data_IF_247351556173
#
_entry.id   IF_247351556173
#
_cell.length_a   1.000
_cell.length_b   1.000
_cell.length_c   1.000
_cell.angle_alpha   90.00
_cell.angle_beta   90.00
_cell.angle_gamma   90.00
#
_symmetry.space_group_name_H-M   'P 1'
#
loop_
_entity.id
_entity.type
_entity.pdbx_description
1 polymer ?
#
# COMPACT_ATOMS: atom_id res chain seq x y z
N UNK A 1 -34.85 23.59 32.54
CA UNK A 1 -34.49 24.68 33.18
C UNK A 1 -33.16 24.82 32.19
N UNK A 2 -33.22 25.95 31.34
CA UNK A 2 -31.83 26.37 30.31
C UNK A 2 -30.50 26.78 31.31
N UNK A 3 -28.91 26.31 30.77
CA UNK A 3 -27.91 26.37 31.13
C UNK A 3 -27.77 27.62 31.50
N UNK A 4 -28.26 28.89 31.22
CA UNK A 4 -28.24 30.08 31.17
C UNK A 4 -28.99 30.42 33.09
N UNK A 5 -30.06 29.66 33.25
CA UNK A 5 -30.83 29.77 34.47
C UNK A 5 -29.94 29.39 35.56
N UNK A 6 -29.43 28.05 35.47
CA UNK A 6 -28.34 26.90 36.36
C UNK A 6 -26.63 27.75 36.76
N UNK A 7 -26.47 28.70 36.04
CA UNK A 7 -25.00 29.09 36.29
C UNK A 7 -24.81 30.39 36.37
N UNK A 8 -23.62 31.11 37.57
CA UNK A 8 -23.78 32.34 37.43
C UNK A 8 -22.83 32.97 36.39
N UNK A 9 -22.77 34.20 35.94
CA UNK A 9 -22.19 35.41 34.82
C UNK A 9 -20.52 34.67 34.78
N UNK A 10 -20.07 34.51 36.04
CA UNK A 10 -18.87 33.85 35.86
C UNK A 10 -18.26 32.33 35.44
N UNK A 11 -19.24 31.53 36.11
CA UNK A 11 -19.32 30.26 35.42
C UNK A 11 -19.54 30.04 33.94
N UNK A 12 -20.69 30.85 33.45
CA UNK A 12 -21.13 30.96 31.91
C UNK A 12 -19.80 31.14 30.97
N UNK A 13 -19.04 32.53 31.80
CA UNK A 13 -17.54 32.64 31.14
C UNK A 13 -16.59 31.71 30.87
N UNK A 14 -17.03 30.94 31.97
CA UNK A 14 -15.52 29.96 31.72
C UNK A 14 -16.12 29.01 30.73
N UNK A 15 -17.52 28.10 30.63
CA UNK A 15 -18.55 27.81 29.75
C UNK A 15 -17.85 27.91 28.25
N UNK A 16 -17.90 30.00 27.94
CA UNK A 16 -17.77 30.03 26.93
C UNK A 16 -16.33 30.19 26.24
N UNK A 17 -15.23 30.57 27.15
CA UNK A 17 -14.26 30.22 27.00
C UNK A 17 -13.47 28.78 26.26
N UNK A 18 -14.03 27.87 26.94
CA UNK A 18 -13.83 26.59 26.35
C UNK A 18 -14.69 26.39 24.95
N UNK A 19 -16.03 26.54 24.78
CA UNK A 19 -16.44 26.25 23.32
C UNK A 19 -15.82 27.29 22.34
N UNK A 20 -15.32 28.34 22.78
CA UNK A 20 -14.64 29.55 21.84
C UNK A 20 -13.13 28.56 21.79
N UNK A 21 -11.94 27.82 22.49
CA UNK A 21 -11.47 27.25 22.21
C UNK A 21 -11.87 25.75 21.56
N UNK A 22 -12.67 25.52 21.22
CA UNK A 22 -13.35 24.35 20.12
C UNK A 22 -13.37 25.25 19.02
N UNK A 23 -13.92 25.90 18.79
CA UNK A 23 -14.14 27.34 17.49
C UNK A 23 -12.41 27.38 17.17
N UNK A 24 -11.74 28.17 17.87
CA UNK A 24 -10.35 28.45 17.60
C UNK A 24 -9.42 27.50 16.91
N UNK A 25 -9.66 26.15 17.80
CA UNK A 25 -9.13 24.66 17.38
C UNK A 25 -9.42 24.06 16.11
N UNK A 26 -10.34 24.68 15.56
CA UNK A 26 -11.16 24.15 14.38
C UNK A 26 -11.64 22.37 14.05
N UNK A 27 -12.18 22.49 15.26
CA UNK A 27 -12.48 21.06 15.76
C UNK A 27 -13.80 20.67 14.95
N UNK A 28 -14.83 21.46 14.50
CA UNK A 28 -15.61 20.90 13.77
C UNK A 28 -15.33 20.59 12.27
N UNK A 29 -13.99 21.27 11.96
CA UNK A 29 -13.73 20.44 10.47
C UNK A 29 -12.63 19.24 10.84
N UNK A 30 -12.02 19.12 11.85
CA UNK A 30 -11.42 18.14 12.23
C UNK A 30 -12.32 16.85 12.79
N UNK A 31 -13.48 17.13 12.93
CA UNK A 31 -14.97 16.22 13.07
C UNK A 31 -15.22 15.74 11.80
N UNK A 32 -15.30 16.36 11.10
CA UNK A 32 -15.65 16.31 9.59
C UNK A 32 -14.57 15.19 8.93
N UNK A 33 -13.44 15.68 9.42
CA UNK A 33 -12.44 14.68 8.62
C UNK A 33 -12.45 13.54 9.75
N UNK A 34 -12.66 13.31 10.52
CA UNK A 34 -12.64 11.99 11.54
C UNK A 34 -13.83 11.58 10.74
N UNK A 35 -14.89 11.78 10.78
CA UNK A 35 -16.13 11.07 10.41
C UNK A 35 -16.23 10.27 8.63
N UNK A 36 -15.14 11.45 8.15
CA UNK A 36 -14.77 10.76 6.86
C UNK A 36 -13.83 9.51 6.50
N UNK A 37 -12.82 9.33 7.59
CA UNK A 37 -11.76 8.31 7.55
C UNK A 37 -12.78 7.50 8.19
N UNK A 38 -13.84 7.45 8.88
CA UNK A 38 -14.71 6.31 9.74
C UNK A 38 -15.04 5.81 8.72
N UNK A 39 -15.60 6.44 7.60
CA UNK A 39 -16.57 5.87 6.53
C UNK A 39 -15.83 4.88 5.59
N UNK A 40 -13.92 5.63 5.35
CA UNK A 40 -13.77 5.11 4.74
C UNK A 40 -12.73 3.66 5.11
N UNK A 41 -12.51 3.68 6.69
CA UNK A 41 -11.81 2.85 7.15
C UNK A 41 -12.74 2.39 8.20
N UNK A 42 -13.79 1.80 8.08
CA UNK A 42 -14.78 1.40 8.93
C UNK A 42 -14.03 0.07 9.02
N UNK A 43 -13.74 -0.92 8.43
CA UNK A 43 -12.92 -2.43 9.13
C UNK A 43 -12.10 -2.10 9.89
N UNK A 44 -11.70 -1.18 9.96
CA UNK A 44 -9.58 -1.05 10.47
C UNK A 44 -10.05 -0.50 12.23
N UNK A 45 -9.69 -1.80 12.93
CA UNK A 45 -9.80 -1.31 14.26
C UNK A 45 -9.09 -0.47 14.99
N UNK A 46 -8.09 -0.41 14.65
CA UNK A 46 -6.58 0.14 15.12
C UNK A 46 -7.22 2.18 14.24
N UNK A 47 -8.14 2.49 13.27
CA UNK A 47 -8.96 3.76 13.27
C UNK A 47 -9.58 4.23 14.51
N UNK A 48 -10.25 2.88 14.31
CA UNK A 48 -11.51 3.55 15.93
C UNK A 48 -11.16 4.02 16.95
N UNK A 49 -9.73 2.73 17.80
CA UNK A 49 -8.98 3.41 18.79
C UNK A 49 -8.32 4.82 18.63
N UNK A 50 -8.00 4.98 17.47
CA UNK A 50 -7.21 6.17 17.51
C UNK A 50 -7.97 7.35 17.44
N UNK A 51 -9.43 7.15 17.03
CA UNK A 51 -10.52 8.40 16.93
C UNK A 51 -11.09 7.82 18.38
N UNK A 52 -11.13 7.18 19.21
CA UNK A 52 -11.40 7.55 20.65
C UNK A 52 -10.49 8.07 21.21
N UNK A 53 -9.25 7.83 21.05
CA UNK A 53 -8.02 8.51 21.38
C UNK A 53 -8.01 10.04 21.07
N UNK A 54 -8.33 10.19 20.25
CA UNK A 54 -8.36 12.15 19.38
C UNK A 54 -9.31 12.54 20.28
N UNK A 55 -10.25 11.74 20.38
CA UNK A 55 -11.49 12.57 21.05
C UNK A 55 -10.75 13.04 22.60
N UNK A 56 -10.49 12.73 22.94
CA UNK A 56 -10.02 12.58 24.58
C UNK A 56 -8.78 13.41 24.65
N UNK A 57 -8.28 13.26 23.64
CA UNK A 57 -6.83 14.27 23.58
C UNK A 57 -7.61 15.84 23.24
N UNK A 58 -8.47 16.09 22.25
CA UNK A 58 -9.32 16.95 21.92
C UNK A 58 -9.52 17.95 23.31
N UNK A 59 -10.41 17.00 24.13
CA UNK A 59 -11.26 17.65 25.41
C UNK A 59 -10.07 18.68 26.14
N UNK A 60 -8.88 17.83 26.13
CA UNK A 60 -7.71 18.04 27.06
C UNK A 60 -6.78 19.33 26.32
N UNK A 61 -6.96 19.64 25.00
CA UNK A 61 -6.05 20.52 24.13
C UNK A 61 -7.10 22.05 24.53
N UNK A 62 -8.43 21.58 24.19
CA UNK A 62 -9.34 22.96 24.98
C UNK A 62 -9.15 23.33 26.21
N UNK A 63 -8.73 22.15 27.08
CA UNK A 63 -8.82 22.97 28.44
C UNK A 63 -7.65 23.49 28.58
N UNK A 64 -6.42 23.06 27.79
CA UNK A 64 -5.30 23.60 27.96
C UNK A 64 -5.11 25.42 26.96
N UNK A 65 -5.94 24.95 26.36
CA UNK A 65 -5.94 26.77 25.39
C UNK A 65 -7.12 27.34 26.39
N UNK A 66 -8.14 27.28 27.04
CA UNK A 66 -8.86 27.80 27.61
C UNK A 66 -8.20 28.43 29.14
N UNK A 67 -7.26 27.88 29.95
CA UNK A 67 -6.51 27.78 30.92
C UNK A 67 -5.47 28.83 30.51
N UNK A 68 -5.06 28.59 29.37
CA UNK A 68 -3.87 29.72 28.35
C UNK A 68 -4.23 31.27 28.57
N UNK A 69 -5.56 31.32 28.53
CA UNK A 69 -5.94 32.38 28.37
C UNK A 69 -6.60 33.20 29.69
N UNK A 70 -6.60 32.31 30.96
CA UNK A 70 -7.28 32.74 31.96
C UNK A 70 -5.65 33.37 32.72
N UNK A 71 -6.52 34.27 34.08
CA UNK A 71 -5.24 34.68 35.26
C UNK A 71 -5.20 33.89 36.19
N UNK A 72 -4.13 33.52 36.34
CA UNK A 72 -3.67 32.71 37.55
C UNK A 72 -4.10 32.15 38.71
N UNK A 73 -5.61 32.70 38.94
CA UNK A 73 -5.94 32.53 39.95
C UNK A 73 -7.66 31.75 39.69
N UNK A 74 -7.87 31.72 38.18
CA UNK A 74 -9.01 31.13 37.37
C UNK A 74 -9.05 29.71 37.34
N UNK A 75 -8.01 28.84 37.13
CA UNK A 75 -7.75 27.53 36.71
C UNK A 75 -8.64 26.45 37.65
N UNK A 76 -8.55 26.89 39.32
CA UNK A 76 -9.24 26.48 39.89
C UNK A 76 -10.96 26.11 39.98
N UNK A 77 -11.02 27.59 39.95
CA UNK A 77 -12.67 28.23 39.20
C UNK A 77 -13.27 27.46 38.46
N UNK A 78 -12.69 27.85 36.98
CA UNK A 78 -12.85 26.51 35.76
C UNK A 78 -12.63 25.51 35.96
N UNK A 79 -11.83 24.70 37.29
CA UNK A 79 -11.80 23.11 36.95
C UNK A 79 -13.76 22.87 37.78
N UNK A 80 -13.92 23.51 38.82
CA UNK A 80 -14.96 23.69 39.60
C UNK A 80 -16.09 23.41 38.67
N UNK A 81 -16.46 24.51 37.97
CA UNK A 81 -17.40 24.55 37.18
C UNK A 81 -17.98 23.22 35.79
N UNK A 82 -16.08 23.07 35.37
CA UNK A 82 -16.89 21.21 34.93
C UNK A 82 -16.85 20.59 35.79
N UNK A 83 -16.88 20.43 36.75
CA UNK A 83 -17.28 19.53 37.76
C UNK A 83 -18.40 19.76 38.48
N UNK A 84 -19.18 20.72 37.84
CA UNK A 84 -20.53 20.80 38.63
C UNK A 84 -21.55 20.51 37.25
N UNK A 85 -20.78 20.60 36.07
CA UNK A 85 -21.82 20.32 35.11
C UNK A 85 -21.17 18.93 34.69
N UNK A 86 -20.35 18.48 35.11
CA UNK A 86 -20.32 17.15 34.91
C UNK A 86 -21.48 16.40 35.88
N UNK A 87 -21.45 16.18 37.10
CA UNK A 87 -22.09 15.75 38.15
C UNK A 87 -23.53 16.13 37.90
N UNK A 88 -24.04 17.63 37.15
CA UNK A 88 -25.56 17.40 37.25
C UNK A 88 -25.74 16.73 35.87
N UNK A 89 -24.82 16.81 34.63
CA UNK A 89 -25.01 15.97 33.13
C UNK A 89 -24.88 14.48 33.96
N UNK A 90 -24.33 13.62 34.72
CA UNK A 90 -24.07 12.47 34.73
C UNK A 90 -25.33 12.01 35.32
N UNK A 91 -26.30 12.50 36.48
CA UNK A 91 -26.59 11.87 36.51
C UNK A 91 -28.23 12.31 36.06
N UNK A 92 -28.12 12.06 34.97
CA UNK A 92 -28.98 11.68 33.88
C UNK A 92 -28.66 10.36 33.15
N UNK A 93 -28.12 9.75 33.48
CA UNK A 93 -27.20 8.18 32.48
C UNK A 93 -27.54 6.75 33.51
N UNK A 94 -28.71 6.23 33.53
CA UNK A 94 -28.63 5.20 34.30
C UNK A 94 -29.22 3.75 32.95
N UNK A 95 -28.51 3.69 32.07
CA UNK A 95 -28.80 2.11 31.65
C UNK A 95 -27.42 1.05 31.49
N UNK A 96 -27.71 0.09 31.19
CA UNK A 96 -26.34 -1.31 31.45
C UNK A 96 -25.82 -1.23 29.71
N UNK A 97 -25.72 -0.17 28.47
CA UNK A 97 -25.35 -0.44 27.00
C UNK A 97 -23.78 0.73 27.05
N UNK A 98 -23.57 0.74 28.73
CA UNK A 98 -22.85 1.78 28.88
C UNK A 98 -21.72 1.66 29.15
N UNK A 99 -20.95 1.00 28.76
CA UNK A 99 -19.38 0.26 29.20
C UNK A 99 -18.25 1.63 28.57
N UNK A 100 -18.92 2.54 27.95
CA UNK A 100 -18.27 3.94 26.96
C UNK A 100 -19.00 4.73 28.54
N UNK A 101 -19.23 4.59 29.46
CA UNK A 101 -19.19 6.06 30.96
C UNK A 101 -18.58 5.90 31.54
N UNK A 102 -18.34 4.58 32.12
CA UNK A 102 -17.07 4.46 33.13
C UNK A 102 -15.79 4.88 32.75
N UNK A 103 -15.71 5.39 31.45
CA UNK A 103 -14.46 6.17 30.88
C UNK A 103 -14.71 7.33 31.17
N UNK A 104 -15.85 7.77 31.52
CA UNK A 104 -16.04 9.34 31.60
C UNK A 104 -15.34 10.19 32.95
N UNK A 105 -15.20 9.30 34.00
CA UNK A 105 -14.93 9.41 35.16
C UNK A 105 -13.37 9.80 35.25
N UNK A 106 -12.55 8.35 34.16
CA UNK A 106 -11.03 8.66 34.25
C UNK A 106 -10.97 9.62 33.08
N UNK A 107 -11.54 10.19 32.14
CA UNK A 107 -11.24 11.03 31.14
C UNK A 107 -11.13 12.78 32.21
N UNK A 108 -12.62 12.43 33.05
CA UNK A 108 -13.25 14.23 33.79
C UNK A 108 -11.79 13.72 34.69
N UNK A 109 -10.84 13.01 35.86
CA UNK A 109 -9.66 13.40 36.28
C UNK A 109 -8.75 13.53 35.39
N UNK A 110 -8.41 13.18 34.41
CA UNK A 110 -7.39 13.53 33.36
C UNK A 110 -7.28 14.92 32.87
N UNK A 111 -8.87 15.52 32.84
CA UNK A 111 -8.57 17.09 32.57
C UNK A 111 -8.35 17.96 33.62
N UNK A 112 -9.12 17.68 35.09
CA UNK A 112 -8.77 18.09 36.38
C UNK A 112 -7.67 18.12 36.71
N UNK A 113 -6.82 17.13 36.60
CA UNK A 113 -5.11 16.57 36.80
C UNK A 113 -4.34 17.63 35.48
N UNK A 114 -4.47 17.65 34.46
CA UNK A 114 -4.01 18.55 33.40
C UNK A 114 -3.98 19.99 34.07
N UNK A 115 -5.38 20.57 34.50
CA UNK A 115 -5.68 21.97 34.49
C UNK A 115 -5.00 22.24 35.71
N UNK A 116 -4.80 21.20 37.20
CA UNK A 116 -3.70 21.41 38.24
C UNK A 116 -2.48 21.37 37.81
N UNK A 117 -1.97 21.20 36.63
CA UNK A 117 -0.82 20.90 36.30
C UNK A 117 -0.26 22.17 35.25
N UNK A 118 -1.22 22.80 34.41
CA UNK A 118 -0.97 23.62 33.63
C UNK A 118 0.16 24.25 33.52
N UNK A 119 1.41 23.82 32.63
CA UNK A 119 2.49 24.82 32.13
C UNK A 119 2.12 25.92 30.63
N UNK A 120 2.51 26.97 30.47
CA UNK A 120 2.47 27.53 29.04
C UNK A 120 3.61 26.49 28.43
N UNK A 121 3.09 25.96 27.43
CA UNK A 121 4.35 25.14 26.07
C UNK A 121 4.82 26.01 25.35
N UNK A 122 6.18 25.93 25.57
CA UNK A 122 7.05 26.83 24.35
C UNK A 122 7.03 26.40 23.28
N UNK A 123 6.58 27.15 22.47
CA UNK A 123 6.38 27.56 20.55
C UNK A 123 7.43 26.40 19.81
N UNK A 124 8.57 26.06 20.54
CA UNK A 124 9.98 26.06 20.04
C UNK A 124 9.71 24.57 20.76
N UNK A 125 9.05 23.75 21.17
CA UNK A 125 8.87 22.47 21.78
C UNK A 125 8.19 21.62 20.44
N UNK A 126 6.62 22.68 20.38
CA UNK A 126 5.70 22.26 19.57
C UNK A 126 5.88 21.89 18.12
N UNK A 127 6.91 23.01 17.48
CA UNK A 127 7.73 23.16 16.59
C UNK A 127 8.33 21.94 16.53
N UNK A 128 9.27 21.34 16.71
CA UNK A 128 10.25 20.46 17.05
C UNK A 128 9.60 18.69 16.85
N UNK A 129 8.63 18.84 17.78
CA UNK A 129 7.42 17.72 17.77
C UNK A 129 6.89 17.37 16.39
N UNK A 130 6.61 18.70 15.50
CA UNK A 130 5.78 18.61 14.69
C UNK A 130 6.82 18.47 13.26
N UNK A 131 8.41 18.98 13.61
CA UNK A 131 9.42 18.86 12.32
C UNK A 131 9.54 16.95 12.22
N UNK A 132 9.40 16.91 13.89
CA UNK A 132 9.89 14.80 13.95
C UNK A 132 8.91 14.00 13.31
N UNK A 133 7.47 14.30 13.09
CA UNK A 133 6.39 13.66 12.46
C UNK A 133 6.38 13.75 11.01
N UNK A 134 6.72 15.01 10.91
CA UNK A 134 6.61 15.30 9.24
C UNK A 134 7.96 14.74 8.48
N UNK A 135 9.14 14.54 9.27
CA UNK A 135 10.37 13.45 9.20
C UNK A 135 10.25 12.68 9.12
N UNK A 136 9.55 12.03 9.79
CA UNK A 136 9.03 10.04 9.87
C UNK A 136 7.80 9.75 8.88
N UNK A 137 6.58 10.51 8.87
CA UNK A 137 5.67 10.52 7.46
C UNK A 137 6.35 10.40 5.98
N UNK A 138 7.61 11.57 6.01
CA UNK A 138 8.76 11.34 4.49
C UNK A 138 8.92 9.79 4.64
N UNK A 139 10.28 9.40 5.93
CA UNK A 139 10.58 8.29 5.86
C UNK A 139 9.30 7.54 5.12
N UNK A 140 8.43 6.92 6.27
CA UNK A 140 7.73 6.22 5.98
C UNK A 140 6.30 5.75 4.79
N UNK A 141 6.42 7.38 4.40
CA UNK A 141 5.78 7.49 3.01
C UNK A 141 6.35 7.24 1.67
N UNK A 142 7.62 7.74 1.68
CA UNK A 142 7.91 7.66 0.38
C UNK A 142 8.29 5.59 0.09
N UNK A 143 7.64 5.48 -0.82
CA UNK A 143 8.09 4.56 -1.69
C UNK A 143 7.50 2.72 -0.77
N UNK A 144 6.35 1.93 -1.22
CA UNK A 144 6.24 0.61 -1.49
C UNK A 144 6.32 1.05 -2.85
N UNK A 145 7.86 0.40 -3.36
CA UNK A 145 7.79 0.02 -4.46
C UNK A 145 6.78 -1.11 -5.05
N UNK A 146 5.78 -1.32 -5.56
CA UNK A 146 5.05 -1.99 -5.53
C UNK A 146 5.48 -2.61 -7.37
N UNK A 147 6.67 -3.31 -7.10
CA UNK A 147 6.75 -4.11 -8.36
C UNK A 147 5.88 -4.94 -8.73
N UNK A 148 5.35 -4.30 -9.94
CA UNK A 148 4.17 -4.59 -10.70
C UNK A 148 4.53 -6.38 -11.30
N UNK A 149 3.97 -7.43 -11.14
CA UNK A 149 4.69 -8.78 -10.70
C UNK A 149 4.20 -9.29 -12.37
N UNK A 150 5.27 -8.97 -12.75
CA UNK A 150 5.35 -9.27 -14.69
C UNK A 150 5.17 -10.50 -15.04
N UNK A 151 5.93 -11.32 -13.94
CA UNK A 151 5.32 -13.19 -14.07
C UNK A 151 4.05 -13.10 -12.71
N UNK A 152 4.51 -14.85 -12.52
CA UNK A 152 3.13 -15.29 -11.48
C UNK A 152 4.45 -15.25 -10.20
N UNK A 153 5.36 -14.87 -9.94
CA UNK A 153 6.52 -14.57 -8.89
C UNK A 153 7.49 -14.75 -9.09
N UNK A 154 8.69 -14.73 -8.34
CA UNK A 154 10.06 -15.31 -8.41
C UNK A 154 10.83 -14.11 -8.87
N UNK A 155 12.38 -13.88 -8.94
CA UNK A 155 13.55 -12.90 -8.91
C UNK A 155 13.87 -13.09 -10.68
N UNK A 156 14.13 -14.35 -10.73
CA UNK A 156 14.66 -14.30 -11.91
C UNK A 156 16.15 -15.21 -11.85
N UNK A 157 16.41 -15.22 -10.32
CA UNK A 157 17.64 -15.48 -9.96
C UNK A 157 17.52 -17.45 -9.80
N UNK A 158 18.98 -18.41 -10.33
CA UNK A 158 18.67 -19.65 -9.69
C UNK A 158 18.05 -20.22 -9.17
N UNK A 159 18.34 -19.80 -7.72
CA UNK A 159 17.44 -20.46 -6.20
C UNK A 159 15.86 -19.92 -6.53
N UNK A 160 15.78 -18.89 -7.23
CA UNK A 160 14.28 -18.08 -7.10
C UNK A 160 14.22 -17.70 -8.32
N UNK A 161 13.49 -18.59 -9.43
CA UNK A 161 13.52 -18.59 -10.79
C UNK A 161 11.60 -17.56 -10.67
N UNK A 162 11.83 -17.16 -12.63
CA UNK A 162 10.39 -16.72 -12.79
C UNK A 162 9.12 -17.71 -12.55
N UNK A 163 8.27 -17.62 -12.12
CA UNK A 163 6.98 -18.24 -12.21
C UNK A 163 6.01 -18.14 -13.66
N UNK A 164 5.47 -18.78 -14.45
CA UNK A 164 4.69 -18.97 -15.81
C UNK A 164 3.51 -19.81 -15.57
N UNK A 165 2.24 -19.27 -15.27
CA UNK A 165 1.03 -19.75 -15.13
C UNK A 165 0.04 -19.68 -16.34
N UNK A 166 0.82 -18.69 -17.54
CA UNK A 166 -0.29 -18.09 -17.91
C UNK A 166 0.14 -17.94 -19.77
N UNK A 167 0.08 -17.99 -20.57
CA UNK A 167 -0.30 -18.03 -21.89
C UNK A 167 0.24 -16.32 -21.94
N UNK A 168 -0.14 -15.18 -21.82
CA UNK A 168 0.37 -13.81 -21.37
C UNK A 168 1.68 -13.54 -20.83
N UNK A 169 1.82 -14.57 -19.62
CA UNK A 169 3.33 -14.59 -19.18
C UNK A 169 4.28 -15.45 -20.00
N UNK A 170 3.82 -16.28 -20.51
CA UNK A 170 4.77 -16.92 -21.65
C UNK A 170 5.27 -15.85 -22.54
N UNK A 171 4.56 -15.17 -23.65
CA UNK A 171 4.55 -14.08 -24.20
C UNK A 171 4.98 -12.72 -23.92
N UNK A 172 4.93 -12.20 -22.98
CA UNK A 172 6.01 -11.10 -21.72
C UNK A 172 7.59 -11.92 -21.79
N UNK A 173 7.65 -13.08 -21.73
CA UNK A 173 9.26 -13.20 -21.64
C UNK A 173 10.30 -12.63 -22.93
N UNK A 174 9.05 -13.13 -24.21
CA UNK A 174 9.51 -12.61 -25.89
C UNK A 174 9.65 -10.98 -25.74
N UNK A 175 8.76 -10.69 -25.06
CA UNK A 175 8.50 -8.45 -25.26
C UNK A 175 9.40 -8.05 -24.42
N UNK A 176 10.26 -8.94 -23.43
CA UNK A 176 11.60 -8.01 -22.50
C UNK A 176 12.62 -8.72 -22.67
N UNK A 177 13.32 -8.41 -23.64
CA UNK A 177 15.21 -9.03 -23.62
C UNK A 177 16.08 -8.48 -22.68
N UNK A 178 15.66 -7.87 -21.56
CA UNK A 178 16.45 -7.85 -20.10
C UNK A 178 16.10 -9.14 -19.14
N UNK A 179 15.25 -9.48 -19.43
CA UNK A 179 15.15 -11.16 -18.82
C UNK A 179 15.62 -12.19 -19.62
N UNK A 180 16.51 -12.52 -20.33
CA UNK A 180 16.67 -13.50 -21.21
C UNK A 180 17.92 -14.34 -20.96
N UNK A 181 18.69 -13.64 -19.72
CA UNK A 181 19.88 -13.85 -19.12
C UNK A 181 19.08 -14.82 -17.48
N UNK A 182 17.59 -14.20 -17.43
CA UNK A 182 17.19 -15.28 -15.91
C UNK A 182 16.66 -16.61 -16.29
N UNK A 183 16.59 -17.23 -15.31
CA UNK A 183 15.97 -18.37 -14.56
C UNK A 183 14.54 -18.56 -14.99
N UNK A 184 14.16 -19.24 -15.37
CA UNK A 184 12.23 -19.67 -15.91
C UNK A 184 11.84 -20.57 -15.28
N UNK A 185 10.35 -20.84 -15.17
CA UNK A 185 9.85 -21.90 -14.52
C UNK A 185 8.41 -22.55 -15.09
N UNK A 186 7.77 -23.31 -15.28
CA UNK A 186 6.68 -23.28 -16.06
C UNK A 186 6.07 -23.65 -14.33
N UNK A 187 4.80 -23.54 -14.62
CA UNK A 187 3.77 -23.80 -12.94
C UNK A 187 2.44 -24.43 -13.31
N UNK A 188 2.60 -24.61 -14.61
CA UNK A 188 1.00 -25.07 -15.46
C UNK A 188 1.24 -25.44 -16.83
N UNK A 189 0.82 -26.11 -17.83
CA UNK A 189 0.70 -26.32 -19.10
C UNK A 189 -0.15 -25.24 -19.52
N UNK A 190 0.32 -24.58 -20.66
CA UNK A 190 0.23 -23.56 -21.37
C UNK A 190 0.02 -23.76 -22.43
N UNK A 191 -1.33 -22.98 -23.24
CA UNK A 191 -1.89 -23.06 -24.08
C UNK A 191 -1.77 -21.73 -25.35
N UNK A 192 -1.14 -21.77 -26.20
CA UNK A 192 -0.60 -20.88 -26.81
C UNK A 192 -1.61 -20.41 -27.66
N UNK A 193 -2.79 -21.18 -28.13
CA UNK A 193 -3.79 -20.62 -29.30
C UNK A 193 -4.36 -19.60 -29.67
N UNK A 194 -3.67 -18.56 -28.19
CA UNK A 194 -4.46 -17.13 -28.88
C UNK A 194 -3.69 -16.26 -29.40
N UNK A 195 -2.38 -16.64 -29.31
CA UNK A 195 -1.30 -16.03 -30.53
C UNK A 195 -1.32 -16.42 -31.93
N UNK A 196 -1.75 -15.85 -32.64
CA UNK A 196 -1.88 -15.97 -34.35
C UNK A 196 -0.65 -15.57 -35.43
N UNK A 197 -0.43 -16.06 -36.24
CA UNK A 197 0.26 -15.21 -37.30
C UNK A 197 2.05 -14.85 -36.65
N UNK A 198 1.73 -13.32 -36.46
CA UNK A 198 3.35 -12.97 -35.90
C UNK A 198 3.09 -12.10 -33.96
N UNK A 199 1.97 -12.44 -33.47
CA UNK A 199 0.83 -11.88 -32.34
C UNK A 199 2.00 -12.33 -31.06
N UNK A 200 2.49 -13.64 -31.36
CA UNK A 200 3.66 -13.87 -30.02
C UNK A 200 5.16 -13.79 -30.41
N UNK A 201 5.95 -13.03 -29.14
CA UNK A 201 6.53 -12.27 -29.28
C UNK A 201 8.29 -13.22 -29.18
N UNK A 202 8.92 -13.49 -30.10
CA UNK A 202 10.02 -14.38 -30.24
C UNK A 202 11.13 -14.31 -29.41
N UNK A 203 10.94 -15.67 -28.40
CA UNK A 203 12.14 -15.18 -27.74
C UNK A 203 13.77 -15.11 -28.29
N UNK A 204 15.05 -14.03 -28.37
CA UNK A 204 15.66 -14.56 -28.80
C UNK A 204 15.98 -14.26 -30.15
N UNK A 205 16.96 -13.42 -30.50
CA UNK A 205 16.67 -12.76 -32.29
C UNK A 205 18.10 -12.71 -32.78
N UNK A 206 18.42 -13.06 -34.11
CA UNK A 206 19.61 -13.38 -34.66
C UNK A 206 19.56 -11.78 -35.97
N UNK A 207 20.86 -11.15 -35.74
CA UNK A 207 20.62 -10.39 -36.89
C UNK A 207 21.53 -11.13 -38.18
N UNK A 208 22.95 -11.08 -37.72
CA UNK A 208 24.01 -11.47 -38.76
C UNK A 208 25.26 -11.99 -37.92
N UNK A 209 26.42 -12.59 -38.59
CA UNK A 209 27.41 -13.31 -37.94
C UNK A 209 28.34 -12.26 -37.18
N UNK A 210 28.30 -12.04 -36.16
CA UNK A 210 28.96 -11.47 -35.44
C UNK A 210 28.42 -9.81 -35.07
N UNK A 211 27.25 -10.15 -35.71
CA UNK A 211 26.78 -8.39 -34.88
C UNK A 211 26.95 -8.33 -34.20
N UNK A 212 26.93 -7.27 -33.12
CA UNK A 212 26.52 -6.86 -31.35
C UNK A 212 25.31 -6.30 -31.19
N UNK A 213 24.13 -6.99 -32.07
CA UNK A 213 23.39 -6.89 -32.04
C UNK A 213 22.13 -8.17 -31.82
N UNK A 214 22.99 -9.39 -32.01
CA UNK A 214 22.59 -10.53 -31.69
C UNK A 214 22.41 -10.09 -30.39
N UNK A 215 20.91 -10.96 -29.84
CA UNK A 215 20.58 -10.92 -28.80
C UNK A 215 20.18 -12.66 -28.14
N UNK A 216 20.48 -13.29 -28.05
CA UNK A 216 19.94 -14.57 -27.53
C UNK A 216 19.37 -15.18 -25.97
N UNK A 217 19.02 -15.93 -26.28
CA UNK A 217 18.52 -15.87 -24.63
C UNK A 217 19.67 -16.99 -23.71
N UNK A 218 20.34 -16.50 -23.14
CA UNK A 218 20.93 -17.26 -22.60
C UNK A 218 20.81 -17.98 -20.94
N UNK A 219 19.60 -17.44 -20.71
CA UNK A 219 18.90 -18.30 -18.76
C UNK A 219 18.95 -19.55 -19.30
N UNK A 220 17.89 -20.10 -17.92
CA UNK A 220 17.49 -21.08 -17.75
C UNK A 220 15.98 -21.57 -17.98
N UNK A 221 15.36 -21.93 -18.67
CA UNK A 221 14.10 -22.01 -18.88
C UNK A 221 13.76 -23.73 -18.50
N UNK A 222 13.38 -23.71 -17.66
CA UNK A 222 12.95 -25.32 -16.59
C UNK A 222 10.75 -25.40 -17.37
N UNK A 223 10.86 -26.44 -18.29
CA UNK A 223 9.74 -26.82 -18.31
C UNK A 223 9.12 -27.53 -16.74
N UNK A 224 10.11 -28.02 -16.10
CA UNK A 224 9.40 -28.24 -14.84
C UNK A 224 8.05 -29.76 -15.44
N UNK A 225 8.17 -30.57 -16.34
CA UNK A 225 7.80 -31.51 -16.76
C UNK A 225 6.13 -30.95 -17.62
N UNK A 226 6.04 -29.43 -17.28
CA UNK A 226 4.88 -28.96 -17.91
C UNK A 226 4.92 -28.95 -19.95
N UNK A 227 4.06 -28.50 -20.32
CA UNK A 227 3.86 -28.40 -22.05
C UNK A 227 3.42 -27.27 -22.23
N UNK A 228 3.60 -26.73 -23.34
CA UNK A 228 3.23 -25.91 -24.33
C UNK A 228 2.68 -26.36 -25.38
N UNK A 229 1.52 -25.92 -25.38
CA UNK A 229 0.55 -26.56 -26.79
C UNK A 229 0.15 -25.14 -27.42
N UNK A 230 -0.08 -25.68 -29.22
CA UNK A 230 -0.39 -25.10 -29.95
C UNK A 230 0.25 -23.58 -30.14
N UNK A 231 1.46 -23.62 -30.02
CA UNK A 231 2.23 -22.36 -30.65
C UNK A 231 2.01 -22.57 -31.99
N UNK A 232 1.70 -21.25 -32.41
CA UNK A 232 1.58 -20.96 -34.09
C UNK A 232 2.75 -19.84 -34.35
N UNK A 233 3.11 -19.94 -35.31
CA UNK A 233 3.75 -18.85 -35.85
C UNK A 233 4.11 -18.86 -37.79
N UNK A 234 3.86 -17.76 -38.18
CA UNK A 234 4.21 -17.38 -39.93
C UNK A 234 5.17 -16.22 -39.77
N UNK A 235 6.16 -16.66 -40.56
CA UNK A 235 7.01 -15.55 -39.98
C UNK A 235 6.95 -14.54 -41.57
N UNK A 236 7.44 -13.49 -41.47
CA UNK A 236 7.50 -12.93 -42.83
C UNK A 236 8.82 -12.68 -43.29
N UNK A 237 9.80 -12.92 -42.47
CA UNK A 237 11.39 -12.56 -42.94
C UNK A 237 11.85 -13.76 -42.64
N UNK A 238 13.52 -12.91 -42.96
CA UNK A 238 14.63 -14.22 -42.59
C UNK A 238 14.88 -14.79 -41.34
N UNK A 239 14.71 -14.52 -40.50
CA UNK A 239 14.99 -14.66 -39.22
C UNK A 239 14.40 -16.41 -38.93
N UNK A 240 15.56 -16.69 -37.69
CA UNK A 240 15.60 -18.31 -36.97
C UNK A 240 14.03 -17.88 -36.45
N UNK A 241 12.94 -19.10 -36.65
CA UNK A 241 11.89 -19.06 -35.81
C UNK A 241 11.74 -20.46 -34.89
N UNK A 242 11.54 -20.20 -34.05
CA UNK A 242 11.01 -21.13 -32.85
C UNK A 242 9.99 -20.37 -31.72
N UNK A 243 9.70 -21.16 -30.92
CA UNK A 243 9.20 -20.47 -29.64
C UNK A 243 10.34 -19.55 -29.29
N UNK A 244 11.80 -20.28 -29.13
CA UNK A 244 13.04 -19.74 -28.90
C UNK A 244 13.35 -19.32 -30.38
N UNK A 245 13.58 -17.92 -30.55
CA UNK A 245 14.54 -17.58 -32.18
C UNK A 245 15.85 -18.38 -32.47
N UNK A 246 16.24 -17.51 -30.83
CA UNK A 246 17.98 -17.83 -30.84
C UNK A 246 18.42 -18.10 -29.37
N UNK A 247 19.39 -19.14 -29.05
CA UNK A 247 19.61 -19.85 -27.86
C UNK A 247 20.61 -20.04 -27.30
N UNK A 248 21.48 -19.38 -26.31
CA UNK A 248 23.01 -19.83 -25.83
C UNK A 248 22.67 -20.04 -24.64
N UNK A 249 21.51 -20.61 -24.02
CA UNK A 249 21.09 -20.73 -22.68
C UNK A 249 20.91 -22.73 -22.51
N UNK A 250 19.90 -23.13 -21.28
CA UNK A 250 19.23 -24.03 -21.43
C UNK A 250 18.23 -23.96 -21.38
N UNK A 251 17.27 -25.62 -22.20
CA UNK A 251 15.85 -25.55 -22.07
C UNK A 251 16.05 -26.88 -21.52
N UNK A 252 15.48 -27.02 -20.20
CA UNK A 252 15.06 -28.42 -19.57
C UNK A 252 13.75 -29.05 -19.56
N UNK A 253 13.05 -29.87 -19.53
CA UNK A 253 12.16 -30.69 -19.16
C UNK A 253 10.72 -30.01 -20.22
N UNK A 254 11.25 -29.79 -21.02
CA UNK A 254 9.88 -29.01 -21.56
C UNK A 254 9.08 -29.71 -23.00
N UNK A 255 7.95 -29.82 -22.86
CA UNK A 255 6.97 -30.40 -23.77
C UNK A 255 6.58 -29.36 -24.94
N UNK A 256 6.68 -29.56 -26.10
CA UNK A 256 5.90 -28.96 -26.97
C UNK A 256 4.92 -29.85 -27.80
N UNK A 257 3.39 -29.68 -27.89
CA UNK A 257 2.51 -30.60 -28.61
C UNK A 257 1.99 -29.29 -29.34
N UNK A 258 1.81 -30.04 -30.78
CA UNK A 258 0.81 -29.57 -31.84
C UNK A 258 1.30 -28.05 -32.21
N UNK A 259 2.73 -28.13 -32.65
CA UNK A 259 3.33 -26.70 -32.85
C UNK A 259 3.31 -26.55 -34.47
N UNK A 260 2.56 -25.45 -34.73
CA UNK A 260 2.85 -25.12 -36.11
C UNK A 260 3.53 -23.79 -36.37
N UNK A 261 4.82 -23.85 -37.62
CA UNK A 261 5.82 -22.80 -37.91
C UNK A 261 5.64 -23.09 -39.43
N UNK A 262 5.24 -21.54 -39.87
CA UNK A 262 5.61 -21.44 -41.25
C UNK A 262 6.72 -20.27 -41.30
N UNK A 263 7.72 -20.34 -41.86
CA UNK A 263 9.02 -19.70 -41.80
C UNK A 263 9.22 -19.11 -42.41
N UNK A 264 8.14 -19.00 -44.09
CA UNK A 264 8.40 -18.06 -44.95
C UNK A 264 9.46 -18.42 -45.68
N UNK A 265 10.80 -17.13 -45.87
CA UNK A 265 11.61 -17.57 -46.48
C UNK A 265 13.19 -17.57 -46.03
N UNK A 266 13.20 -17.71 -44.12
CA UNK A 266 14.16 -17.84 -43.17
C UNK A 266 14.92 -18.84 -43.51
N UNK A 267 16.09 -18.76 -42.56
CA UNK A 267 16.50 -20.40 -42.28
C UNK A 267 16.90 -20.67 -40.66
N UNK A 268 17.18 -21.27 -39.95
CA UNK A 268 17.36 -21.84 -39.05
C UNK A 268 15.84 -22.12 -38.38
N UNK A 269 15.13 -23.30 -38.79
CA UNK A 269 13.45 -23.13 -38.35
C UNK A 269 13.35 -24.52 -37.64
N UNK A 270 12.62 -24.18 -36.16
CA UNK A 270 12.51 -25.17 -35.31
C UNK A 270 11.14 -24.97 -34.48
N UNK A 271 10.66 -25.70 -34.38
CA UNK A 271 9.23 -25.31 -33.34
C UNK A 271 9.53 -24.83 -32.15
N UNK A 272 10.77 -25.88 -31.41
CA UNK A 272 10.68 -25.53 -29.94
C UNK A 272 11.86 -24.22 -30.06
N UNK A 273 13.30 -24.17 -30.59
CA UNK A 273 14.79 -23.62 -30.64
C UNK A 273 14.84 -23.02 -32.37
N UNK A 274 14.96 -22.25 -33.12
CA UNK A 274 15.23 -22.08 -34.15
C UNK A 274 16.68 -22.18 -34.69
N UNK A 275 17.44 -21.66 -33.79
CA UNK A 275 18.77 -22.20 -33.49
C UNK A 275 19.39 -21.58 -32.06
N UNK A 276 20.29 -23.11 -31.99
CA UNK A 276 20.75 -23.33 -30.41
C UNK A 276 22.50 -22.75 -31.05
N UNK A 277 22.90 -21.90 -30.30
CA UNK A 277 24.35 -21.65 -30.40
C UNK A 277 25.08 -22.42 -29.67
N UNK A 278 25.12 -22.46 -28.45
CA UNK A 278 25.51 -23.58 -26.95
C UNK A 278 24.35 -23.65 -26.10
N UNK A 279 24.29 -25.11 -25.46
CA UNK A 279 23.49 -24.62 -24.79
C UNK A 279 22.97 -26.55 -24.29
N UNK A 280 21.73 -26.65 -23.89
CA UNK A 280 20.99 -28.44 -23.37
C UNK A 280 19.60 -28.03 -23.74
N UNK A 281 19.20 -28.87 -24.40
CA UNK A 281 17.62 -28.80 -24.86
C UNK A 281 17.71 -30.40 -24.48
N UNK A 282 15.98 -30.18 -23.43
CA UNK A 282 16.18 -32.21 -22.62
C UNK A 282 14.91 -32.17 -22.29
#
# INVERSE_FOLDING_TARGET
>A
QGILEAYGLEELRYIFIHELAHFKQRDIYLGWLMALLQILHWFNPLMWFAFHRMRVDRELACDGLAVSRMNAHEPPKYGRTILDLFERFSQVSYMPSIAGILEDSSKLERRIKMIAKFKKTSRKRSAGAVLVLVALAYVTLTDAYSAQVKYGGGTGEPNDPYLIYTAEQMNAIGADANDWDKCFKLMADIDLACFTGTSFNIIGYWVDSGSPDNNPFTGVFDGNGHKISNFSYTSTDTDPVGLFGYVNGEINNLGLIYPYVDAGTGGGVGSLVGWLINGTIT
#
